data_IF_494334029090
#
_entry.id   IF_494334029090
#
_cell.length_a   1.000
_cell.length_b   1.000
_cell.length_c   1.000
_cell.angle_alpha   90.00
_cell.angle_beta   90.00
_cell.angle_gamma   90.00
#
_symmetry.space_group_name_H-M   'P 1'
#
loop_
_entity.id
_entity.type
_entity.pdbx_description
1 polymer ?
#
# COMPACT_ATOMS: atom_id res chain seq x y z
N UNK A 1 -37.09 26.67 -28.36
CA UNK A 1 -37.37 27.87 -27.70
C UNK A 1 -37.35 27.59 -26.24
N UNK A 2 -36.38 28.41 -24.93
CA UNK A 2 -35.60 29.21 -24.89
C UNK A 2 -34.22 28.69 -24.41
N UNK A 3 -33.13 28.94 -24.98
CA UNK A 3 -31.63 28.83 -24.25
C UNK A 3 -31.27 29.73 -23.12
N UNK A 4 -31.53 29.48 -22.13
CA UNK A 4 -31.01 30.44 -20.76
C UNK A 4 -29.53 30.01 -20.75
N UNK A 5 -28.40 31.13 -21.41
CA UNK A 5 -27.36 31.00 -21.67
C UNK A 5 -27.01 32.17 -19.92
N UNK A 6 -26.49 31.23 -19.41
CA UNK A 6 -25.72 31.37 -17.68
C UNK A 6 -24.66 31.88 -18.53
N UNK A 7 -24.61 33.26 -18.46
CA UNK A 7 -23.32 34.19 -18.62
C UNK A 7 -22.61 33.80 -17.43
N UNK A 8 -21.35 33.19 -17.55
CA UNK A 8 -19.89 32.72 -16.84
C UNK A 8 -19.58 33.98 -16.30
N UNK A 9 -19.66 34.63 -15.64
CA UNK A 9 -18.95 35.83 -15.06
C UNK A 9 -17.37 35.39 -15.03
N UNK A 10 -16.29 35.01 -15.44
CA UNK A 10 -14.95 34.92 -15.46
C UNK A 10 -14.75 36.24 -14.72
N UNK A 11 -14.50 36.16 -13.48
CA UNK A 11 -13.94 37.39 -13.00
C UNK A 11 -12.14 37.07 -13.00
N UNK A 12 -11.52 37.51 -14.23
CA UNK A 12 -10.54 37.31 -14.31
C UNK A 12 -9.85 37.70 -13.04
N UNK A 13 -8.93 37.55 -12.32
CA UNK A 13 -8.09 37.32 -11.29
C UNK A 13 -6.88 36.87 -11.88
N UNK A 14 -6.73 38.24 -12.33
CA UNK A 14 -4.89 38.52 -13.06
C UNK A 14 -4.01 37.61 -12.52
N UNK A 15 -3.12 36.59 -12.80
CA UNK A 15 -2.30 35.59 -12.82
C UNK A 15 -1.21 36.35 -13.30
N UNK A 16 -0.64 37.45 -12.22
CA UNK A 16 0.24 38.26 -11.76
C UNK A 16 1.43 37.50 -11.11
N UNK A 17 1.26 36.32 -11.01
CA UNK A 17 2.14 35.50 -9.57
C UNK A 17 3.00 34.65 -10.74
N UNK A 18 3.03 34.66 -12.17
CA UNK A 18 4.07 33.69 -12.83
C UNK A 18 5.61 34.37 -13.32
N UNK A 19 5.60 35.30 -12.54
CA UNK A 19 7.47 35.63 -12.41
C UNK A 19 8.20 36.16 -11.35
N UNK A 20 7.96 35.61 -10.48
CA UNK A 20 9.18 35.66 -9.16
C UNK A 20 10.14 34.60 -9.68
N UNK A 21 11.20 35.36 -9.68
CA UNK A 21 12.52 34.25 -9.59
C UNK A 21 12.86 33.38 -8.43
N UNK A 22 13.46 32.40 -8.34
CA UNK A 22 13.79 32.08 -7.26
C UNK A 22 15.30 32.67 -6.58
N UNK A 23 15.04 32.35 -4.91
CA UNK A 23 15.97 33.75 -4.73
C UNK A 23 17.17 32.24 -4.11
N UNK A 24 18.45 32.65 -4.22
CA UNK A 24 19.19 31.70 -3.07
C UNK A 24 18.94 31.63 -1.83
N UNK A 25 18.89 30.58 -1.13
CA UNK A 25 19.15 30.09 0.08
C UNK A 25 19.99 29.39 0.66
N UNK A 26 20.64 28.86 1.78
CA UNK A 26 21.07 28.27 2.31
C UNK A 26 21.48 26.87 1.76
N UNK A 27 22.96 26.52 2.01
CA UNK A 27 22.77 24.77 1.72
C UNK A 27 22.56 24.41 0.28
N UNK A 28 22.38 25.14 -1.13
CA UNK A 28 21.79 24.72 -2.22
C UNK A 28 20.49 24.91 -2.51
N UNK A 29 19.81 25.44 -1.19
CA UNK A 29 18.43 25.61 -1.02
C UNK A 29 18.23 26.91 -2.33
N UNK A 30 17.19 27.04 -2.91
CA UNK A 30 16.45 27.67 -3.80
C UNK A 30 14.71 28.34 -3.17
N UNK A 31 14.63 29.47 -3.28
CA UNK A 31 13.63 29.37 -2.65
C UNK A 31 12.27 31.02 -3.33
N UNK A 32 11.08 30.59 -3.21
CA UNK A 32 10.28 31.70 -3.62
C UNK A 32 8.95 31.43 -2.23
N UNK A 33 9.04 32.85 -1.99
CA UNK A 33 8.10 32.72 -0.71
C UNK A 33 6.56 33.66 -1.37
N UNK A 34 5.37 33.20 -1.17
CA UNK A 34 4.26 33.97 -2.24
C UNK A 34 3.75 34.27 -1.38
N UNK A 35 3.69 35.46 -0.93
CA UNK A 35 2.90 36.32 0.17
C UNK A 35 1.69 36.35 0.27
N UNK A 36 0.79 36.07 0.77
CA UNK A 36 -0.80 35.88 0.49
C UNK A 36 -1.92 35.99 1.82
N UNK A 37 -0.81 35.80 2.67
CA UNK A 37 -1.10 35.87 4.51
C UNK A 37 -1.28 37.43 5.21
N UNK A 38 -2.36 37.29 5.94
CA UNK A 38 -2.06 38.29 6.89
C UNK A 38 -1.88 38.31 8.09
N UNK A 39 -1.68 39.43 9.06
CA UNK A 39 -1.48 39.19 10.37
C UNK A 39 0.66 39.02 10.55
N UNK A 40 0.64 39.00 11.90
CA UNK A 40 1.76 38.81 12.37
C UNK A 40 2.83 37.73 11.66
N UNK A 41 4.45 37.85 11.73
CA UNK A 41 4.94 37.30 11.56
C UNK A 41 5.15 36.46 12.31
N UNK A 42 5.47 34.90 12.22
CA UNK A 42 5.80 33.75 13.13
C UNK A 42 6.73 33.70 14.35
N UNK A 43 6.07 33.79 15.40
CA UNK A 43 7.13 33.98 16.53
C UNK A 43 7.55 32.55 17.21
N UNK A 44 9.15 32.34 17.63
CA UNK A 44 9.61 30.78 18.02
C UNK A 44 8.52 30.07 19.70
N UNK A 45 7.96 29.70 19.38
CA UNK A 45 7.38 29.22 20.40
C UNK A 45 5.77 28.63 19.88
N UNK A 46 5.63 29.82 18.81
CA UNK A 46 4.18 29.31 18.17
C UNK A 46 4.05 27.75 17.53
N UNK A 47 3.03 27.23 16.71
CA UNK A 47 2.97 26.58 16.47
C UNK A 47 1.93 26.42 14.77
N UNK A 48 2.25 25.81 13.79
CA UNK A 48 2.00 26.14 12.38
C UNK A 48 1.56 25.12 12.15
N UNK A 49 0.37 25.43 10.89
CA UNK A 49 -0.79 24.31 10.40
C UNK A 49 -0.04 24.29 8.99
N UNK A 50 0.48 23.49 8.55
CA UNK A 50 0.76 23.09 7.39
C UNK A 50 0.55 22.26 6.41
N UNK A 51 0.22 22.60 5.07
CA UNK A 51 -0.06 21.82 3.90
C UNK A 51 1.19 21.48 3.17
N UNK A 52 2.19 20.36 3.37
CA UNK A 52 3.16 20.72 2.11
C UNK A 52 3.13 19.24 1.49
N UNK A 53 3.63 19.23 0.13
CA UNK A 53 3.77 18.54 -1.01
C UNK A 53 5.19 18.76 -1.69
N UNK A 54 5.89 17.24 -1.51
CA UNK A 54 7.06 17.26 -2.16
C UNK A 54 6.94 16.81 -3.45
N UNK A 55 8.13 17.15 -4.42
CA UNK A 55 7.99 16.76 -5.70
C UNK A 55 9.42 16.49 -6.02
N UNK A 56 9.80 15.40 -6.78
CA UNK A 56 10.75 15.11 -7.39
C UNK A 56 10.64 15.23 -9.25
N UNK A 57 11.68 16.29 -9.34
CA UNK A 57 11.23 16.08 -11.14
C UNK A 57 13.13 17.06 -11.73
N UNK A 58 12.80 16.70 -13.02
CA UNK A 58 13.74 17.28 -13.41
C UNK A 58 14.74 15.77 -14.44
N UNK A 59 14.01 14.50 -14.80
CA UNK A 59 15.39 13.97 -15.29
C UNK A 59 13.93 13.49 -16.73
N UNK A 60 12.87 14.65 -17.75
CA UNK A 60 12.49 14.66 -18.68
C UNK A 60 11.33 13.59 -18.54
N UNK A 61 11.14 12.49 -17.89
CA UNK A 61 10.00 11.87 -17.09
C UNK A 61 8.65 12.65 -16.55
N UNK A 62 7.38 12.44 -16.37
CA UNK A 62 6.63 13.17 -15.35
C UNK A 62 6.91 13.00 -14.09
N UNK A 63 6.80 14.06 -13.07
CA UNK A 63 7.01 14.43 -12.02
C UNK A 63 6.57 13.32 -11.05
N UNK A 64 7.27 13.09 -9.84
CA UNK A 64 7.06 11.94 -8.88
C UNK A 64 6.54 12.99 -7.74
N UNK A 65 5.06 12.15 -7.46
CA UNK A 65 4.57 12.95 -5.98
C UNK A 65 5.33 12.67 -5.26
N UNK A 66 6.22 12.95 -3.93
CA UNK A 66 6.90 12.01 -3.02
C UNK A 66 6.03 12.12 -1.93
N UNK A 67 5.08 13.20 -1.34
CA UNK A 67 4.74 13.37 -0.86
C UNK A 67 3.29 14.20 -0.72
N UNK A 68 1.93 14.23 -0.33
CA UNK A 68 1.32 15.15 -0.18
C UNK A 68 0.25 15.49 0.78
N UNK A 69 0.28 16.06 1.12
CA UNK A 69 -0.85 16.06 3.04
C UNK A 69 -2.09 16.36 2.63
N UNK A 70 -2.34 17.45 1.58
CA UNK A 70 -3.82 17.49 0.95
C UNK A 70 -4.55 16.71 0.14
N UNK A 71 -3.77 15.73 -0.36
CA UNK A 71 -4.27 14.25 -0.66
C UNK A 71 -4.58 13.09 0.34
N UNK A 72 -3.61 13.33 1.25
CA UNK A 72 -3.69 12.43 2.57
C UNK A 72 -4.96 12.98 3.32
N UNK A 73 -5.19 14.73 3.33
CA UNK A 73 -6.65 14.39 3.89
C UNK A 73 -6.45 15.37 5.19
N UNK A 74 -5.53 15.34 5.39
CA UNK A 74 -5.14 16.43 7.07
C UNK A 74 -3.74 16.95 7.22
N UNK A 75 -3.83 18.45 7.54
CA UNK A 75 -2.56 18.94 7.38
C UNK A 75 -1.96 18.68 8.75
N UNK A 76 -0.41 19.03 8.83
CA UNK A 76 0.47 18.85 9.81
C UNK A 76 0.65 20.10 10.76
N UNK A 77 0.53 19.47 11.93
CA UNK A 77 0.77 21.02 12.75
C UNK A 77 2.45 21.04 13.96
N UNK A 78 3.00 21.57 13.63
CA UNK A 78 4.12 21.57 14.58
C UNK A 78 4.99 22.33 14.83
N UNK A 79 5.83 22.67 15.91
CA UNK A 79 6.47 23.92 16.45
C UNK A 79 6.97 24.47 15.91
N UNK A 80 7.21 25.72 15.46
CA UNK A 80 8.21 26.82 15.15
C UNK A 80 8.81 27.00 16.26
N UNK A 81 10.19 26.09 15.82
CA UNK A 81 11.85 26.34 16.88
C UNK A 81 12.49 25.65 15.91
N UNK A 82 14.05 25.71 16.56
CA UNK A 82 14.98 25.58 15.81
C UNK A 82 15.49 24.34 16.12
N UNK A 83 14.44 23.78 17.27
CA UNK A 83 14.49 21.85 17.58
C UNK A 83 13.89 20.92 16.68
N UNK A 84 12.68 21.64 15.91
CA UNK A 84 12.26 20.76 14.95
C UNK A 84 12.29 21.01 13.65
N UNK A 85 12.59 22.19 13.27
CA UNK A 85 13.27 22.47 11.87
C UNK A 85 14.57 22.96 11.50
N UNK A 86 14.64 22.64 10.21
CA UNK A 86 16.17 22.81 9.70
C UNK A 86 16.26 24.05 9.91
N UNK A 87 17.67 24.52 10.16
CA UNK A 87 17.93 25.93 9.84
C UNK A 87 17.64 26.95 8.67
N UNK A 88 17.80 26.60 7.63
CA UNK A 88 17.73 26.89 6.16
C UNK A 88 15.81 27.01 6.38
N UNK A 89 14.91 26.52 6.84
CA UNK A 89 13.50 25.98 6.65
C UNK A 89 12.65 27.47 7.99
N UNK A 90 13.67 27.16 9.18
CA UNK A 90 13.48 28.03 10.38
C UNK A 90 13.82 29.89 9.77
N UNK A 91 14.89 29.67 9.17
CA UNK A 91 15.15 31.20 8.60
C UNK A 91 14.28 31.81 7.44
N UNK A 92 13.54 30.70 6.50
CA UNK A 92 12.64 31.19 6.01
C UNK A 92 11.45 31.98 6.61
N UNK A 93 11.07 30.63 7.46
CA UNK A 93 9.45 30.96 7.98
C UNK A 93 9.45 31.89 9.15
N UNK A 94 10.54 32.21 9.63
CA UNK A 94 10.53 34.09 9.91
C UNK A 94 10.14 35.05 9.58
N UNK A 95 9.90 34.77 8.08
CA UNK A 95 9.84 35.83 7.44
C UNK A 95 8.51 35.76 7.15
N UNK A 96 7.39 34.34 7.34
CA UNK A 96 6.46 34.32 6.70
C UNK A 96 5.33 34.40 7.83
N UNK A 97 3.98 34.72 7.55
CA UNK A 97 2.98 34.42 8.37
C UNK A 97 2.02 33.68 8.14
N UNK A 98 0.36 33.35 8.55
CA UNK A 98 -0.66 32.87 8.01
C UNK A 98 -1.20 33.28 7.14
N UNK A 99 -1.02 32.09 6.04
CA UNK A 99 -1.84 32.32 4.91
C UNK A 99 -0.47 32.10 3.55
N UNK A 100 0.81 32.55 4.35
CA UNK A 100 1.89 32.42 3.40
C UNK A 100 1.99 31.00 2.54
N UNK A 101 2.48 30.99 1.48
CA UNK A 101 2.97 30.07 0.86
C UNK A 101 4.80 29.96 0.44
N UNK A 102 5.24 29.07 1.04
CA UNK A 102 6.53 28.57 0.34
C UNK A 102 6.81 27.42 -0.57
N UNK A 103 7.72 27.82 -1.24
CA UNK A 103 8.06 26.97 -2.76
C UNK A 103 9.91 27.01 -2.54
N UNK A 104 10.30 25.58 -2.02
CA UNK A 104 11.78 25.32 -1.83
C UNK A 104 12.05 24.30 -3.78
N UNK A 105 13.30 24.62 -3.39
CA UNK A 105 14.01 23.63 -4.56
C UNK A 105 15.17 23.09 -4.52
N UNK A 106 15.83 22.32 -3.85
CA UNK A 106 17.33 21.44 -4.01
C UNK A 106 17.78 20.72 -4.87
N UNK A 107 18.96 20.81 -5.88
CA UNK A 107 19.29 19.52 -6.38
C UNK A 107 19.67 17.93 -5.47
N UNK A 108 19.38 16.86 -6.02
CA UNK A 108 19.80 15.57 -5.03
C UNK A 108 20.70 15.44 -5.27
N UNK A 109 21.91 15.83 -6.15
CA UNK A 109 22.95 15.89 -5.78
C UNK A 109 23.71 16.53 -4.46
N UNK A 110 22.98 18.09 -4.54
CA UNK A 110 23.44 18.76 -2.99
C UNK A 110 22.47 18.08 -1.68
N UNK A 111 21.04 17.75 -1.49
CA UNK A 111 20.28 17.13 -0.60
C UNK A 111 21.30 15.75 -0.21
N UNK A 112 22.46 15.27 -0.87
CA UNK A 112 22.73 13.82 -0.10
C UNK A 112 24.42 13.78 -0.37
N UNK A 113 25.21 14.95 -0.43
CA UNK A 113 26.13 15.14 -0.24
C UNK A 113 26.84 14.69 1.02
N UNK A 114 26.20 15.31 1.67
CA UNK A 114 26.67 15.08 3.18
C UNK A 114 26.07 13.73 3.82
N UNK A 115 25.21 13.05 3.42
CA UNK A 115 24.45 11.58 3.83
C UNK A 115 25.81 10.67 3.43
N UNK A 116 25.42 9.80 4.60
CA UNK A 116 26.37 8.01 4.05
C UNK A 116 25.97 7.43 3.06
N UNK A 117 27.40 6.96 2.23
CA UNK A 117 27.06 6.35 0.88
C UNK A 117 25.89 5.37 1.24
N UNK A 118 24.45 4.72 0.19
CA UNK A 118 23.64 3.94 0.16
C UNK A 118 22.15 4.57 0.65
N UNK A 119 22.56 5.79 1.45
CA UNK A 119 21.29 6.54 1.66
C UNK A 119 20.27 7.17 1.01
N UNK A 120 20.81 7.25 -0.22
CA UNK A 120 19.74 7.85 -1.25
C UNK A 120 18.82 6.73 -1.81
N UNK A 121 17.86 6.66 -1.74
CA UNK A 121 16.89 5.87 -2.45
C UNK A 121 17.07 5.35 -3.89
N UNK A 122 16.87 4.22 -4.55
CA UNK A 122 17.49 3.50 -5.92
C UNK A 122 16.33 4.60 -6.87
N UNK A 123 15.28 4.54 -6.70
CA UNK A 123 14.36 6.10 -7.25
C UNK A 123 15.36 7.27 -7.80
N UNK A 124 16.07 7.70 -6.73
CA UNK A 124 16.50 8.72 -6.92
C UNK A 124 18.40 9.22 -6.83
N UNK A 125 18.63 8.26 -7.55
CA UNK A 125 19.97 8.04 -8.01
C UNK A 125 20.18 7.87 -9.02
N UNK A 126 18.98 8.25 -10.23
CA UNK A 126 19.20 8.14 -11.32
C UNK A 126 19.38 8.80 -12.66
N UNK A 127 19.98 10.12 -12.16
CA UNK A 127 20.09 11.32 -13.02
C UNK A 127 20.89 12.60 -12.42
N UNK A 128 21.72 13.43 -13.35
CA UNK A 128 22.36 14.82 -13.32
C UNK A 128 21.08 15.56 -13.49
N UNK A 129 21.05 16.39 -12.69
CA UNK A 129 20.06 17.34 -13.05
C UNK A 129 18.32 17.63 -12.04
N UNK A 130 18.23 16.51 -11.23
CA UNK A 130 17.14 16.68 -10.54
C UNK A 130 17.44 17.20 -9.81
N UNK A 131 15.65 17.72 -9.40
CA UNK A 131 15.31 19.11 -7.99
C UNK A 131 14.50 17.88 -7.05
N UNK A 132 14.26 18.34 -5.79
CA UNK A 132 13.31 18.20 -5.11
C UNK A 132 13.01 19.16 -4.45
N UNK A 133 11.52 19.33 -5.15
CA UNK A 133 10.70 20.55 -4.95
C UNK A 133 9.89 20.71 -3.48
N UNK A 134 9.69 21.45 -2.87
CA UNK A 134 8.74 21.42 -1.62
C UNK A 134 7.73 22.66 -1.69
N UNK A 135 7.03 22.47 -1.57
CA UNK A 135 5.74 23.20 -1.47
C UNK A 135 5.00 23.55 -0.06
N UNK A 136 5.15 24.77 0.41
CA UNK A 136 4.42 24.79 2.11
C UNK A 136 2.98 25.61 2.29
N UNK A 137 2.47 25.51 2.33
CA UNK A 137 0.93 26.49 2.72
C UNK A 137 1.13 26.37 4.14
N UNK A 138 1.31 27.91 4.67
CA UNK A 138 0.38 27.85 5.82
C UNK A 138 -0.68 28.41 6.14
N UNK A 139 -1.88 27.31 6.79
CA UNK A 139 -2.75 27.76 6.74
C UNK A 139 -3.49 28.29 8.02
N UNK A 140 -2.77 27.93 9.26
CA UNK A 140 -2.92 28.41 10.59
C UNK A 140 -1.50 28.70 11.17
N UNK A 141 -1.94 29.62 12.32
CA UNK A 141 -1.19 29.11 13.32
C UNK A 141 -1.64 29.41 14.63
N UNK A 142 -0.82 28.75 15.59
CA UNK A 142 -1.63 28.80 17.02
C UNK A 142 -0.78 29.30 18.11
N UNK A 143 -0.85 29.99 19.04
CA UNK A 143 0.29 30.21 20.18
C UNK A 143 0.38 29.80 21.34
N UNK A 144 -0.35 28.54 21.50
CA UNK A 144 -0.27 27.91 22.43
C UNK A 144 -0.75 25.94 22.02
N UNK A 145 0.42 25.59 22.85
CA UNK A 145 -0.17 24.00 22.61
C UNK A 145 -1.05 23.75 22.81
N UNK A 146 -2.18 24.02 23.75
CA UNK A 146 -3.41 23.74 24.05
C UNK A 146 -4.24 23.87 22.64
N UNK A 147 -4.27 25.25 21.82
CA UNK A 147 -4.92 25.14 20.85
C UNK A 147 -4.08 24.52 19.64
N UNK A 148 -2.90 24.35 19.72
CA UNK A 148 -2.18 23.20 18.72
C UNK A 148 -2.23 21.99 18.94
N UNK A 149 -2.94 21.35 19.84
CA UNK A 149 -3.58 19.80 20.61
C UNK A 149 -5.15 19.84 19.87
N UNK A 150 -5.55 21.08 20.17
CA UNK A 150 -6.96 20.78 19.95
C UNK A 150 -7.35 20.72 18.57
N UNK A 151 -6.66 21.42 17.66
CA UNK A 151 -6.60 21.20 16.47
C UNK A 151 -5.93 20.16 15.44
N UNK A 152 -5.19 19.67 16.18
CA UNK A 152 -4.59 18.00 15.91
C UNK A 152 -5.69 17.24 16.21
N UNK A 153 -6.23 17.07 17.25
CA UNK A 153 -7.37 16.03 17.41
C UNK A 153 -8.38 16.30 16.40
N UNK A 154 -8.97 17.40 15.89
CA UNK A 154 -9.98 17.88 15.13
C UNK A 154 -9.29 17.39 13.34
N UNK A 155 -8.30 17.75 13.00
CA UNK A 155 -7.37 17.23 12.25
C UNK A 155 -7.63 15.73 11.72
N UNK A 156 -6.92 14.61 12.93
CA UNK A 156 -6.89 13.55 13.00
C UNK A 156 -8.77 12.84 13.07
N UNK A 157 -9.48 13.37 13.71
CA UNK A 157 -11.19 13.19 13.46
C UNK A 157 -11.62 13.39 12.03
N UNK A 158 -11.04 14.39 11.27
CA UNK A 158 -11.16 15.12 10.02
C UNK A 158 -10.70 13.99 8.91
N UNK A 159 -9.90 13.64 9.09
CA UNK A 159 -8.84 12.61 8.50
C UNK A 159 -9.46 11.46 8.73
N UNK A 160 -9.96 10.87 9.31
CA UNK A 160 -10.68 9.39 9.83
C UNK A 160 -11.93 9.73 9.17
N UNK A 161 -12.90 10.47 9.28
CA UNK A 161 -14.30 10.50 8.23
C UNK A 161 -14.01 10.74 6.67
N UNK A 162 -12.51 11.75 6.23
CA UNK A 162 -12.08 11.23 4.96
C UNK A 162 -12.02 9.63 4.51
N UNK A 163 -10.73 9.34 5.34
CA UNK A 163 -10.49 8.15 4.98
C UNK A 163 -11.85 6.57 5.09
N UNK A 164 -12.43 7.03 6.00
CA UNK A 164 -14.19 5.97 5.88
C UNK A 164 -15.07 6.52 4.55
N UNK A 165 -14.85 7.90 4.38
CA UNK A 165 -15.90 8.10 3.15
C UNK A 165 -14.98 7.44 1.47
N UNK A 166 -13.85 7.88 1.93
CA UNK A 166 -13.05 7.43 0.59
C UNK A 166 -13.18 5.84 0.37
N UNK A 167 -12.93 4.84 1.75
CA UNK A 167 -13.05 3.51 1.69
C UNK A 167 -14.64 3.11 1.23
N UNK A 168 -15.13 4.04 1.81
CA UNK A 168 -16.87 3.54 1.45
C UNK A 168 -17.23 3.85 0.07
N UNK A 169 -16.59 5.08 -0.64
CA UNK A 169 -16.73 5.15 -2.05
C UNK A 169 -15.90 4.33 -2.90
N UNK A 170 -15.24 3.66 -2.47
CA UNK A 170 -14.44 2.70 -2.92
C UNK A 170 -14.77 1.04 -2.91
N UNK A 171 -15.42 0.90 -1.91
CA UNK A 171 -16.51 -0.31 -1.99
C UNK A 171 -17.38 0.17 -3.56
N UNK A 172 -18.45 1.09 -2.71
CA UNK A 172 -19.23 1.40 -4.28
C UNK A 172 -18.71 1.26 -5.74
N UNK A 173 -17.35 1.79 -5.92
CA UNK A 173 -16.65 2.23 -7.23
C UNK A 173 -16.31 0.58 -7.78
N UNK A 174 -15.46 -0.19 -6.65
CA UNK A 174 -15.27 -1.59 -7.01
C UNK A 174 -16.85 -2.81 -7.38
N UNK A 175 -17.49 -2.41 -6.49
CA UNK A 175 -18.97 -3.10 -7.00
C UNK A 175 -19.79 -2.89 -8.24
N UNK A 176 -19.62 -1.38 -8.53
CA UNK A 176 -19.82 -1.05 -9.44
C UNK A 176 -19.47 -1.32 -11.29
N UNK A 177 -18.13 -1.74 -10.95
CA UNK A 177 -17.03 -1.95 -11.87
C UNK A 177 -17.12 -3.60 -12.26
N UNK A 178 -17.41 -4.19 -11.18
CA UNK A 178 -17.65 -5.69 -10.98
C UNK A 178 -18.54 -6.18 -11.78
N UNK A 179 -19.99 -5.26 -11.11
CA UNK A 179 -21.50 -5.42 -11.34
C UNK A 179 -21.36 -5.04 -12.79
N UNK A 180 -21.12 -4.02 -13.55
CA UNK A 180 -20.89 -3.43 -15.16
C UNK A 180 -19.80 -5.09 -15.62
N UNK A 181 -19.32 -5.17 -14.95
CA UNK A 181 -18.37 -6.24 -16.01
C UNK A 181 -18.88 -7.86 -15.85
N UNK A 182 -19.59 -7.79 -14.93
CA UNK A 182 -20.71 -9.31 -14.79
C UNK A 182 -21.68 -9.17 -15.66
N UNK A 183 -22.31 -8.25 -16.13
CA UNK A 183 -23.50 -7.85 -16.92
C UNK A 183 -22.85 -7.73 -18.48
N UNK A 184 -22.39 -7.00 -18.56
CA UNK A 184 -21.38 -6.88 -19.92
C UNK A 184 -21.12 -7.99 -20.48
N UNK A 185 -20.56 -9.17 -19.77
CA UNK A 185 -20.16 -10.78 -20.14
C UNK A 185 -21.43 -11.72 -19.79
N UNK A 186 -22.15 -11.00 -19.60
CA UNK A 186 -23.58 -11.82 -19.24
C UNK A 186 -23.01 -13.07 -18.60
N UNK A 187 -22.57 -12.52 -17.50
CA UNK A 187 -22.01 -14.05 -16.31
C UNK A 187 -23.23 -13.86 -15.13
N UNK A 188 -23.34 -15.44 -14.79
CA UNK A 188 -24.50 -15.48 -13.90
C UNK A 188 -23.80 -15.92 -12.41
N UNK A 189 -23.57 -14.73 -11.58
CA UNK A 189 -23.17 -14.79 -10.46
C UNK A 189 -24.12 -14.22 -9.08
N UNK A 190 -23.33 -15.09 -7.96
CA UNK A 190 -24.84 -14.71 -6.88
C UNK A 190 -23.21 -14.02 -6.08
N UNK A 191 -23.76 -12.85 -5.76
CA UNK A 191 -23.29 -11.56 -4.68
C UNK A 191 -22.99 -12.47 -2.96
N UNK A 192 -22.09 -12.75 -2.80
CA UNK A 192 -21.74 -12.76 -1.03
C UNK A 192 -21.78 -11.96 -0.08
N UNK A 193 -21.73 -12.34 1.18
CA UNK A 193 -22.39 -11.71 2.05
C UNK A 193 -21.33 -10.16 2.20
N UNK A 194 -19.88 -10.57 1.86
CA UNK A 194 -18.81 -9.79 1.96
C UNK A 194 -18.94 -8.64 0.62
N UNK A 195 -19.14 -9.28 -0.66
CA UNK A 195 -19.34 -8.76 -1.71
C UNK A 195 -18.53 -9.29 -2.70
N UNK A 196 -18.48 -10.55 -2.80
CA UNK A 196 -17.11 -10.76 -3.57
C UNK A 196 -18.67 -11.51 -4.71
N UNK A 197 -18.74 -11.54 -5.80
CA UNK A 197 -19.47 -12.18 -6.88
C UNK A 197 -19.01 -13.43 -7.06
N UNK A 198 -19.57 -14.42 -7.66
CA UNK A 198 -19.27 -16.14 -7.29
C UNK A 198 -20.32 -16.56 -8.31
N UNK A 199 -19.36 -17.38 -9.59
CA UNK A 199 -19.70 -18.05 -10.89
C UNK A 199 -19.40 -18.96 -10.71
N UNK A 200 -20.30 -20.31 -10.70
CA UNK A 200 -20.33 -21.47 -10.47
C UNK A 200 -20.67 -22.06 -11.70
N UNK A 201 -19.52 -22.54 -12.38
CA UNK A 201 -19.63 -23.19 -13.92
C UNK A 201 -20.24 -24.83 -13.80
N UNK A 202 -19.47 -25.17 -12.34
CA UNK A 202 -19.69 -26.76 -12.73
C UNK A 202 -19.70 -27.03 -11.00
N UNK A 203 -21.27 -27.33 -10.44
CA UNK A 203 -21.41 -27.82 -9.02
C UNK A 203 -21.12 -28.38 -8.48
N UNK A 204 -20.41 -28.55 -7.41
CA UNK A 204 -19.61 -29.33 -6.29
C UNK A 204 -20.71 -30.47 -5.73
N UNK A 205 -20.31 -31.32 -5.17
CA UNK A 205 -21.43 -32.46 -4.13
C UNK A 205 -20.86 -31.79 -2.26
N UNK A 206 -22.03 -32.32 -1.96
CA UNK A 206 -21.74 -32.49 -0.21
C UNK A 206 -21.93 -30.85 0.44
N UNK A 207 -22.18 -30.45 1.38
CA UNK A 207 -21.93 -29.41 1.57
C UNK A 207 -21.45 -28.59 1.57
N UNK A 208 -21.86 -27.20 1.93
CA UNK A 208 -21.03 -25.30 1.31
C UNK A 208 -20.10 -26.01 2.45
N UNK A 209 -18.63 -25.34 2.29
CA UNK A 209 -17.66 -24.78 3.04
C UNK A 209 -17.52 -24.13 4.38
N UNK A 210 -17.43 -24.91 5.34
CA UNK A 210 -17.59 -23.75 6.23
C UNK A 210 -16.54 -23.36 7.13
N UNK A 211 -16.29 -22.96 8.55
CA UNK A 211 -15.12 -22.01 8.76
C UNK A 211 -14.21 -23.11 10.21
N UNK A 212 -14.30 -24.43 9.69
CA UNK A 212 -13.61 -25.28 10.30
C UNK A 212 -12.77 -26.28 9.61
N UNK A 213 -13.10 -25.91 8.22
CA UNK A 213 -12.38 -26.84 6.88
C UNK A 213 -10.86 -26.16 6.61
N UNK A 214 -9.91 -27.15 5.65
CA UNK A 214 -9.41 -26.58 4.59
C UNK A 214 -9.86 -26.71 3.19
N UNK A 215 -9.21 -25.95 2.27
CA UNK A 215 -10.05 -26.27 1.29
C UNK A 215 -8.66 -26.59 -0.20
N UNK A 216 -8.38 -27.69 -0.69
CA UNK A 216 -7.14 -27.69 -1.50
C UNK A 216 -8.12 -27.29 -2.98
N UNK A 217 -7.02 -26.67 -3.50
CA UNK A 217 -8.13 -25.84 -4.45
C UNK A 217 -6.41 -25.72 -6.11
N UNK A 218 -7.11 -26.10 -7.18
CA UNK A 218 -6.68 -24.71 -7.87
C UNK A 218 -7.05 -23.72 -8.55
N UNK A 219 -6.23 -22.56 -9.02
CA UNK A 219 -6.32 -21.47 -9.32
C UNK A 219 -5.83 -20.98 -10.08
N UNK A 220 -6.04 -20.11 -10.89
CA UNK A 220 -5.67 -19.05 -11.59
C UNK A 220 -6.36 -17.89 -11.49
N UNK A 221 -4.85 -16.65 -10.93
CA UNK A 221 -5.41 -15.24 -10.56
C UNK A 221 -5.06 -14.52 -11.81
N UNK A 222 -6.43 -13.51 -11.80
CA UNK A 222 -6.48 -12.35 -13.03
C UNK A 222 -7.12 -11.29 -12.75
N UNK A 223 -6.21 -10.39 -13.64
CA UNK A 223 -6.94 -9.10 -13.21
C UNK A 223 -8.00 -9.12 -14.26
N UNK A 224 -8.71 -7.41 -14.10
CA UNK A 224 -10.24 -7.53 -14.71
C UNK A 224 -9.62 -7.25 -16.72
N UNK A 225 -8.29 -6.92 -16.56
CA UNK A 225 -7.64 -7.28 -18.32
C UNK A 225 -7.83 -8.57 -19.12
N UNK A 226 -7.71 -9.47 -18.42
CA UNK A 226 -7.46 -10.80 -18.32
C UNK A 226 -5.77 -11.56 -18.02
N UNK A 227 -5.06 -10.11 -17.60
CA UNK A 227 -3.69 -10.67 -17.55
C UNK A 227 -3.35 -11.44 -16.48
N UNK A 228 -2.70 -12.46 -16.25
CA UNK A 228 -2.37 -13.44 -15.16
C UNK A 228 -1.44 -13.46 -14.53
N UNK A 229 -1.44 -12.99 -12.87
CA UNK A 229 -0.65 -12.78 -12.14
C UNK A 229 -0.38 -14.14 -11.39
N UNK A 230 -0.86 -14.86 -11.37
CA UNK A 230 -0.21 -16.14 -10.83
C UNK A 230 -1.47 -17.23 -10.92
N UNK A 231 -1.20 -18.26 -10.58
CA UNK A 231 -1.77 -19.87 -10.89
C UNK A 231 -0.64 -21.18 -10.33
N UNK A 232 -1.58 -22.34 -10.18
CA UNK A 232 -1.12 -23.28 -9.38
C UNK A 232 -1.38 -24.33 -10.91
N UNK A 233 -1.91 -24.00 -11.90
CA UNK A 233 -2.29 -25.05 -13.14
C UNK A 233 -1.74 -25.40 -14.02
N UNK A 234 -0.71 -24.24 -14.52
CA UNK A 234 0.75 -24.32 -14.97
C UNK A 234 2.30 -24.71 -14.73
N UNK A 235 2.91 -24.68 -15.77
CA UNK A 235 4.57 -24.35 -14.82
C UNK A 235 4.86 -22.42 -15.24
N UNK A 236 4.01 -21.56 -15.56
CA UNK A 236 4.30 -20.34 -15.54
C UNK A 236 5.04 -19.69 -14.21
N UNK A 237 4.76 -20.04 -13.34
CA UNK A 237 4.77 -19.33 -11.84
C UNK A 237 5.75 -20.33 -11.01
N UNK A 238 6.17 -21.14 -11.66
CA UNK A 238 7.16 -22.18 -10.34
C UNK A 238 6.57 -23.05 -9.68
N UNK A 239 5.16 -22.57 -9.46
CA UNK A 239 4.60 -23.46 -8.69
C UNK A 239 3.14 -24.30 -9.19
N UNK A 240 2.82 -25.92 -8.80
CA UNK A 240 1.65 -26.47 -9.26
C UNK A 240 0.87 -26.93 -8.41
N UNK A 241 1.83 -27.01 -7.04
CA UNK A 241 0.80 -28.05 -6.47
C UNK A 241 -0.41 -27.26 -6.16
N UNK A 242 -1.51 -28.12 -5.40
CA UNK A 242 -2.70 -27.75 -5.12
C UNK A 242 -2.76 -26.69 -3.58
N UNK A 243 -3.37 -25.44 -3.63
CA UNK A 243 -3.15 -24.53 -2.87
C UNK A 243 -4.20 -24.75 -1.41
N UNK A 244 -3.58 -24.88 -0.15
CA UNK A 244 -4.15 -25.61 0.93
C UNK A 244 -4.75 -23.90 1.86
N UNK A 245 -5.79 -23.87 1.58
CA UNK A 245 -6.59 -22.61 1.79
C UNK A 245 -7.32 -23.01 3.25
N UNK A 246 -6.69 -22.41 4.37
CA UNK A 246 -7.18 -22.34 5.60
C UNK A 246 -8.22 -21.52 6.00
N UNK A 247 -9.61 -22.10 5.85
CA UNK A 247 -10.67 -21.35 6.31
C UNK A 247 -11.06 -21.24 7.77
N UNK A 248 -10.43 -21.49 8.70
CA UNK A 248 -10.23 -22.10 10.03
C UNK A 248 -9.80 -20.70 10.77
N UNK A 249 -10.09 -20.12 11.83
CA UNK A 249 -9.58 -19.00 12.70
C UNK A 249 -7.94 -19.52 13.41
N UNK A 250 -7.84 -20.92 13.02
CA UNK A 250 -6.52 -21.19 13.28
C UNK A 250 -5.48 -21.17 12.88
N UNK A 251 -4.51 -19.94 13.13
CA UNK A 251 -3.40 -19.51 12.02
C UNK A 251 -2.03 -20.74 12.32
N UNK A 252 -1.83 -21.60 13.25
CA UNK A 252 -0.91 -22.17 13.61
C UNK A 252 -0.96 -23.99 12.52
N UNK A 253 -2.29 -23.87 11.98
CA UNK A 253 -2.47 -24.84 11.18
C UNK A 253 -2.21 -24.41 9.85
N UNK A 254 -2.21 -23.67 9.58
CA UNK A 254 -1.21 -22.60 7.95
C UNK A 254 -2.03 -20.94 7.39
N UNK A 255 -1.56 -20.60 6.64
CA UNK A 255 -1.69 -19.06 6.75
C UNK A 255 -3.00 -19.23 5.58
N UNK A 256 -3.18 -18.02 5.82
CA UNK A 256 -4.83 -17.49 5.06
C UNK A 256 -4.17 -16.76 3.83
N UNK A 257 -5.44 -17.18 2.87
CA UNK A 257 -5.60 -16.10 1.53
C UNK A 257 -6.35 -14.41 2.06
N UNK A 258 -6.59 -13.91 0.61
CA UNK A 258 -6.95 -12.93 0.80
C UNK A 258 -8.23 -13.08 1.28
N UNK A 259 -9.13 -11.98 2.04
CA UNK A 259 -10.46 -12.05 2.24
C UNK A 259 -11.45 -12.38 1.68
N UNK A 260 -11.55 -12.19 0.16
CA UNK A 260 -12.75 -12.41 -0.74
C UNK A 260 -12.71 -14.06 -1.18
N UNK A 261 -11.30 -14.62 -1.27
CA UNK A 261 -11.13 -16.07 -1.46
C UNK A 261 -11.69 -16.91 -0.33
N UNK A 262 -11.37 -16.51 0.95
CA UNK A 262 -12.13 -17.13 1.85
C UNK A 262 -13.80 -16.86 2.11
N UNK A 263 -14.60 -15.94 1.73
CA UNK A 263 -15.61 -15.36 1.34
C UNK A 263 -16.94 -16.14 0.58
N UNK A 264 -15.76 -15.98 -1.07
CA UNK A 264 -16.18 -16.77 -1.84
C UNK A 264 -16.85 -18.52 -1.77
N UNK A 265 -15.08 -19.43 -1.15
CA UNK A 265 -15.19 -20.64 -0.89
C UNK A 265 -16.23 -20.94 -0.13
N UNK A 266 -16.78 -20.00 0.81
CA UNK A 266 -17.99 -21.04 1.77
C UNK A 266 -19.20 -20.63 1.18
N UNK A 267 -19.06 -20.34 -0.33
CA UNK A 267 -20.70 -20.46 -0.99
C UNK A 267 -20.49 -21.70 -2.09
N UNK A 268 -19.19 -22.36 -2.17
CA UNK A 268 -18.85 -23.44 -2.93
C UNK A 268 -18.68 -25.35 -1.71
N UNK A 269 -18.75 -25.90 -2.82
CA UNK A 269 -19.32 -27.48 -2.13
C UNK A 269 -17.27 -28.56 -3.21
N UNK A 270 -17.56 -29.07 -2.48
CA UNK A 270 -16.05 -30.00 -2.72
C UNK A 270 -17.01 -30.50 -4.09
N UNK A 271 -15.59 -30.24 -5.48
CA UNK A 271 -15.89 -30.53 -6.33
C UNK A 271 -16.13 -29.12 -7.63
N UNK A 272 -16.44 -28.46 -6.98
CA UNK A 272 -16.50 -26.96 -7.31
C UNK A 272 -16.02 -26.65 -8.66
N UNK A 273 -15.98 -26.12 -9.92
CA UNK A 273 -15.35 -25.09 -10.53
C UNK A 273 -16.22 -24.01 -10.66
N UNK A 274 -15.53 -22.69 -10.64
CA UNK A 274 -15.72 -21.40 -10.86
C UNK A 274 -15.37 -19.98 -10.91
N UNK A 275 -15.98 -19.19 -10.92
CA UNK A 275 -14.98 -17.87 -10.71
C UNK A 275 -15.46 -16.67 -9.45
N UNK A 276 -14.63 -16.32 -9.22
CA UNK A 276 -14.69 -15.30 -8.40
C UNK A 276 -14.44 -13.96 -8.49
N UNK A 277 -15.54 -12.82 -8.23
CA UNK A 277 -14.77 -11.75 -8.73
C UNK A 277 -14.74 -10.58 -7.22
N UNK A 278 -13.45 -10.43 -7.25
CA UNK A 278 -12.79 -10.12 -5.87
C UNK A 278 -12.98 -8.55 -5.93
N UNK A 279 -13.57 -7.68 -4.75
CA UNK A 279 -13.38 -6.33 -4.98
C UNK A 279 -11.98 -6.03 -4.24
N UNK A 280 -11.89 -4.99 -4.79
CA UNK A 280 -9.97 -4.36 -4.17
C UNK A 280 -10.05 -5.07 -2.47
N UNK A 281 -10.47 -4.11 -1.92
CA UNK A 281 -10.30 -4.31 -0.60
C UNK A 281 -10.51 -5.33 -0.08
N UNK A 282 -11.31 -6.20 -0.84
CA UNK A 282 -11.28 -7.65 -0.35
C UNK A 282 -10.02 -8.54 -0.70
N UNK A 283 -9.18 -8.16 -1.93
CA UNK A 283 -7.93 -8.28 -2.30
C UNK A 283 -6.87 -7.65 -1.87
N UNK A 284 -6.10 -7.39 -2.25
CA UNK A 284 -4.50 -6.32 -1.95
C UNK A 284 -4.65 -4.83 -1.77
N UNK A 285 -5.99 -4.43 -1.83
CA UNK A 285 -6.24 -3.08 -1.52
C UNK A 285 -5.30 -1.83 -1.92
N UNK A 286 -5.42 -1.04 -1.33
CA UNK A 286 -4.54 -0.04 -1.41
C UNK A 286 -2.44 0.00 -1.94
N UNK A 287 -2.42 -1.27 -1.72
CA UNK A 287 -1.22 -1.75 -1.63
C UNK A 287 -0.24 -1.86 -2.85
N UNK A 288 -1.52 -3.23 -3.44
CA UNK A 288 -1.62 -3.78 -4.12
C UNK A 288 -0.73 -5.15 -4.02
N UNK A 289 0.06 -5.77 -5.02
CA UNK A 289 1.21 -6.72 -4.77
C UNK A 289 2.32 -7.19 -6.12
N UNK A 290 3.10 -6.70 -5.64
CA UNK A 290 4.51 -7.02 -6.97
C UNK A 290 4.45 -6.01 -7.44
N UNK A 291 4.91 -6.45 -8.89
CA UNK A 291 4.47 -5.56 -10.43
C UNK A 291 3.22 -5.88 -10.88
N UNK A 292 2.49 -6.61 -10.49
CA UNK A 292 1.59 -7.50 -11.28
C UNK A 292 0.26 -6.96 -10.90
N UNK A 293 -0.14 -6.38 -9.59
CA UNK A 293 -0.98 -6.19 -8.88
C UNK A 293 -1.09 -4.57 -8.41
N UNK A 294 -2.29 -3.28 -9.20
CA UNK A 294 -2.09 -2.24 -8.92
C UNK A 294 -2.58 -2.41 -7.77
N UNK A 295 -2.60 -0.75 -7.10
CA UNK A 295 -3.53 -0.49 -5.87
C UNK A 295 -4.87 -0.20 -6.65
N UNK A 296 -5.69 -0.74 -5.64
CA UNK A 296 -7.08 -0.77 -5.61
C UNK A 296 -7.79 -1.72 -6.91
N UNK A 297 -6.57 -2.73 -7.52
CA UNK A 297 -7.04 -3.54 -8.20
C UNK A 297 -8.73 -4.48 -8.10
N UNK A 298 -9.30 -5.18 -8.80
CA UNK A 298 -10.21 -6.05 -8.83
C UNK A 298 -9.98 -7.00 -9.71
N UNK A 299 -10.26 -8.23 -8.73
CA UNK A 299 -9.07 -9.26 -9.53
C UNK A 299 -10.37 -10.34 -9.69
N UNK A 300 -10.10 -11.21 -10.85
CA UNK A 300 -10.63 -12.55 -10.72
C UNK A 300 -9.65 -13.92 -10.24
N UNK A 301 -10.60 -14.62 -9.81
CA UNK A 301 -10.00 -16.26 -9.13
C UNK A 301 -10.22 -17.12 -9.86
N UNK A 302 -10.09 -17.89 -11.01
CA UNK A 302 -10.82 -19.04 -11.69
C UNK A 302 -10.57 -20.41 -10.50
N UNK A 303 -11.11 -20.99 -9.89
CA UNK A 303 -11.06 -21.87 -8.98
C UNK A 303 -11.25 -23.76 -9.23
N UNK A 304 -11.22 -24.45 -8.96
CA UNK A 304 -11.68 -25.69 -8.58
C UNK A 304 -11.24 -26.08 -7.23
N UNK A 305 -12.33 -26.53 -6.41
CA UNK A 305 -11.78 -27.49 -4.89
C UNK A 305 -11.48 -28.67 -5.63
N UNK A 306 -10.70 -29.75 -4.88
CA UNK A 306 -10.31 -30.66 -5.33
C UNK A 306 -10.28 -31.55 -4.17
N UNK A 307 -10.38 -30.98 -2.89
CA UNK A 307 -10.85 -31.58 -1.95
C UNK A 307 -10.96 -30.68 -0.30
N UNK A 308 -11.47 -31.49 0.57
CA UNK A 308 -11.81 -30.72 1.87
C UNK A 308 -11.33 -31.58 2.98
N UNK A 309 -10.67 -30.31 3.99
CA UNK A 309 -10.19 -31.54 5.16
C UNK A 309 -10.55 -31.05 5.84
N UNK A 310 -10.45 -31.71 7.10
CA UNK A 310 -10.50 -31.23 8.43
C UNK A 310 -9.64 -30.98 9.16
N UNK A 311 -9.47 -30.07 10.08
CA UNK A 311 -8.07 -29.22 11.02
C UNK A 311 -7.22 -30.88 11.86
N UNK A 312 -8.18 -32.14 11.70
CA UNK A 312 -7.30 -33.37 12.40
C UNK A 312 -6.81 -34.05 11.32
N UNK A 313 -7.24 -34.15 9.91
CA UNK A 313 -6.70 -34.32 8.54
C UNK A 313 -5.24 -33.20 8.32
N UNK A 314 -5.67 -32.04 8.54
CA UNK A 314 -4.59 -31.08 8.07
C UNK A 314 -3.31 -31.21 9.35
N UNK A 315 -3.56 -31.41 10.32
CA UNK A 315 -2.90 -31.20 11.33
C UNK A 315 -1.69 -32.77 11.17
N UNK A 316 -2.02 -33.73 10.99
CA UNK A 316 -1.56 -35.60 10.35
C UNK A 316 -0.83 -35.24 9.44
N UNK A 317 -1.15 -34.67 7.85
CA UNK A 317 -0.47 -33.87 7.22
C UNK A 317 0.66 -33.39 7.16
N UNK A 318 0.58 -32.48 8.33
CA UNK A 318 1.58 -31.49 8.28
C UNK A 318 2.85 -32.71 9.25
N UNK A 319 2.37 -33.06 10.15
CA UNK A 319 2.84 -33.69 11.16
C UNK A 319 4.16 -34.97 10.25
N UNK A 320 3.46 -35.53 8.65
CA UNK A 320 3.85 -36.58 8.84
C UNK A 320 4.68 -35.82 7.73
N UNK A 321 4.39 -34.91 7.12
CA UNK A 321 5.12 -33.87 6.48
C UNK A 321 6.66 -33.49 7.11
N UNK A 322 6.71 -33.15 8.39
CA UNK A 322 7.42 -32.49 8.88
C UNK A 322 9.00 -33.94 9.44
N UNK A 323 8.12 -35.15 9.27
CA UNK A 323 8.23 -36.40 9.75
C UNK A 323 9.74 -36.79 9.31
N UNK A 324 8.71 -36.49 7.30
CA UNK A 324 9.16 -37.09 6.58
C UNK A 324 10.34 -35.94 6.22
N UNK A 325 10.63 -34.26 6.29
CA UNK A 325 11.78 -33.80 6.48
C UNK A 325 13.01 -34.41 7.34
N UNK A 326 12.47 -34.28 8.38
CA UNK A 326 13.01 -34.26 9.50
C UNK A 326 13.99 -35.92 9.32
N UNK A 327 13.20 -36.85 8.64
CA UNK A 327 13.81 -38.00 8.01
C UNK A 327 15.36 -37.91 7.17
N UNK A 328 14.39 -37.18 6.01
CA UNK A 328 15.80 -36.63 4.71
C UNK A 328 17.14 -35.77 4.97
N UNK A 329 16.31 -34.50 6.02
CA UNK A 329 17.41 -33.98 6.95
C UNK A 329 18.40 -35.02 7.55
N UNK A 330 18.26 -35.77 8.17
CA UNK A 330 18.58 -36.82 8.71
C UNK A 330 19.67 -37.58 8.02
N UNK A 331 19.41 -38.33 7.11
CA UNK A 331 19.64 -38.86 5.71
C UNK A 331 20.91 -37.80 5.28
N UNK A 332 20.51 -37.06 5.00
CA UNK A 332 21.71 -36.22 4.32
C UNK A 332 22.56 -35.75 5.27
N UNK A 333 22.35 -35.54 5.95
CA UNK A 333 23.44 -35.22 7.16
C UNK A 333 24.25 -36.55 7.42
N UNK A 334 23.98 -38.15 7.49
CA UNK A 334 24.64 -39.22 7.71
C UNK A 334 25.29 -39.35 6.56
N UNK A 335 25.12 -39.04 5.40
CA UNK A 335 25.73 -38.72 4.30
C UNK A 335 26.84 -38.19 3.77
N UNK A 336 26.99 -37.16 4.58
CA UNK A 336 27.36 -35.64 4.85
C UNK A 336 29.23 -36.43 5.81
N UNK A 337 28.34 -36.64 6.75
CA UNK A 337 29.18 -37.11 7.64
C UNK A 337 30.18 -37.71 7.04
N UNK A 338 29.65 -39.29 6.62
CA UNK A 338 30.33 -40.42 5.74
C UNK A 338 31.35 -39.91 4.80
N UNK A 339 30.94 -38.93 3.65
CA UNK A 339 32.08 -38.69 2.79
C UNK A 339 33.11 -37.51 3.24
N UNK A 340 32.76 -36.79 4.37
CA UNK A 340 33.40 -35.40 4.65
C UNK A 340 32.81 -34.86 6.50
N UNK A 341 33.75 -35.98 7.34
CA UNK A 341 32.91 -35.49 9.16
C UNK A 341 33.29 -34.17 9.42
N UNK A 342 34.56 -33.25 8.45
CA UNK A 342 34.48 -32.18 9.29
C UNK A 342 33.42 -31.18 8.63
N UNK A 343 32.89 -31.35 7.18
CA UNK A 343 31.91 -30.76 6.85
C UNK A 343 30.92 -30.71 7.92
N UNK A 344 30.15 -31.90 8.02
CA UNK A 344 29.18 -32.27 8.81
C UNK A 344 29.47 -31.82 9.76
N UNK A 345 30.61 -31.43 10.81
CA UNK A 345 30.13 -30.73 11.66
C UNK A 345 30.57 -29.45 11.99
N UNK A 346 30.78 -28.30 10.47
CA UNK A 346 30.65 -27.40 10.54
C UNK A 346 28.83 -27.17 10.21
N UNK A 347 28.30 -28.03 9.39
CA UNK A 347 27.15 -28.05 8.90
C UNK A 347 25.76 -28.31 10.58
N UNK A 348 26.54 -29.02 11.63
CA UNK A 348 25.91 -29.20 12.54
C UNK A 348 26.17 -27.65 13.47
N UNK A 349 27.10 -27.61 13.48
CA UNK A 349 27.72 -26.16 14.49
C UNK A 349 26.46 -24.34 14.10
N UNK A 350 26.65 -24.70 12.49
CA UNK A 350 25.74 -23.64 11.34
C UNK A 350 24.21 -23.90 11.94
N UNK A 351 23.92 -25.23 11.79
CA UNK A 351 22.52 -25.51 12.20
C UNK A 351 21.94 -25.43 13.70
N UNK A 352 22.64 -25.50 14.76
CA UNK A 352 22.71 -24.94 16.26
C UNK A 352 22.51 -23.19 16.28
N UNK A 353 23.40 -23.00 15.63
CA UNK A 353 23.55 -21.34 16.03
C UNK A 353 21.82 -20.45 14.94
N UNK A 354 21.38 -21.45 14.12
CA UNK A 354 20.24 -20.53 13.58
C UNK A 354 18.77 -21.11 14.25
N UNK A 355 19.02 -22.14 15.16
CA UNK A 355 17.52 -22.81 15.99
C UNK A 355 17.81 -21.67 17.27
N UNK A 356 18.74 -21.04 17.58
CA UNK A 356 18.74 -20.72 18.95
C UNK A 356 17.97 -19.37 18.40
N UNK A 357 17.00 -19.29 19.45
CA UNK A 357 15.42 -18.11 19.21
C UNK A 357 16.75 -16.68 19.21
N UNK A 358 16.29 -15.83 18.23
CA UNK A 358 16.91 -14.17 18.14
C UNK A 358 16.35 -13.51 19.30
N UNK A 359 16.27 -13.86 20.58
CA UNK A 359 16.59 -12.98 21.77
C UNK A 359 17.09 -11.28 21.41
N UNK A 360 16.23 -10.58 20.76
CA UNK A 360 16.49 -9.39 20.03
C UNK A 360 15.46 -8.52 20.32
#
# INVERSE_FOLDING_TARGET
>A
MRKISFLLLATAIAFSSCQEKYKKGEEGMEYKIISSGKGDLLKTGEFMELHFTTILSGNGKKDSVLNNTREQGAPQIMPFDSASLPPAYFKLFKQMKKGDSLTTRTSVDSLFKKQPEGQMPPFMALKKKQFVYTNIKIVNVYKTQAEADSARKLSMAAAEVIAKAKAEALVKADDKTLSDFIAKNKIIATKSPKGVYVEITQAGTGALLDSNVFAKINYVGKTLDGKIFDTNTDTSKGHMEPLSVNLTNDMSLGGGVIPGMTDALKMMQKGTKGKMYIPSGLAYGARGAGADIPANANLIFEVEILDVLSKAQVAADNAAQQAKMKAMQKKYMDSVAKADPKAAEQMKQQMQQQQSPAQH
#
